data_IF_044642422571
#
_entry.id   IF_044642422571
#
_cell.length_a   1.000
_cell.length_b   1.000
_cell.length_c   1.000
_cell.angle_alpha   90.00
_cell.angle_beta   90.00
_cell.angle_gamma   90.00
#
_symmetry.space_group_name_H-M   'P 1'
#
loop_
_entity.id
_entity.type
_entity.pdbx_description
1 polymer ?
#
# COMPACT_ATOMS: atom_id res chain seq x y z
N UNK A 1 -4.51 -12.82 5.27
CA UNK A 1 -6.41 -13.04 4.39
C UNK A 1 -6.26 -11.68 3.43
N UNK A 2 -6.98 -11.95 2.67
CA UNK A 2 -7.27 -10.56 1.73
C UNK A 2 -9.02 -10.78 1.34
N UNK A 3 -9.74 -9.44 0.82
CA UNK A 3 -10.70 -9.16 0.56
C UNK A 3 -10.93 -9.04 -1.10
N UNK A 4 -12.35 -8.96 -1.98
CA UNK A 4 -12.10 -9.27 -2.98
C UNK A 4 -12.73 -7.67 -3.08
N UNK A 5 -11.63 -7.06 -4.48
CA UNK A 5 -11.62 -5.64 -4.54
C UNK A 5 -13.17 -4.92 -5.13
N UNK A 6 -13.98 -5.95 -5.08
CA UNK A 6 -15.53 -5.19 -5.18
C UNK A 6 -16.14 -4.88 -3.31
N UNK A 7 -15.33 -5.60 -2.41
CA UNK A 7 -15.93 -4.98 -1.49
C UNK A 7 -15.39 -4.07 -0.46
N UNK A 8 -16.51 -3.24 0.02
CA UNK A 8 -16.24 -2.50 1.04
C UNK A 8 -15.90 -2.82 2.14
N UNK A 9 -14.46 -2.38 2.56
CA UNK A 9 -13.85 -2.62 3.74
C UNK A 9 -13.47 -1.35 4.59
N UNK A 10 -13.42 -1.83 5.60
CA UNK A 10 -12.96 -0.32 6.65
C UNK A 10 -11.60 -0.51 7.11
N UNK A 11 -10.43 0.45 6.74
CA UNK A 11 -9.64 1.14 6.51
C UNK A 11 -8.94 2.48 6.75
N UNK A 12 -9.56 3.29 6.03
CA UNK A 12 -9.60 4.94 6.12
C UNK A 12 -10.89 5.42 6.19
N UNK A 13 -11.51 5.98 7.32
CA UNK A 13 -12.71 6.70 7.21
C UNK A 13 -12.12 7.92 5.90
N UNK A 14 -13.58 8.02 5.69
CA UNK A 14 -13.81 8.57 4.12
C UNK A 14 -13.22 8.35 2.77
N UNK A 15 -12.44 7.15 2.88
CA UNK A 15 -11.68 6.50 1.56
C UNK A 15 -12.21 5.04 1.53
N UNK A 16 -12.57 4.48 2.50
CA UNK A 16 -13.46 3.30 2.18
C UNK A 16 -13.88 2.60 0.70
N UNK A 17 -14.41 2.93 0.48
CA UNK A 17 -15.39 2.96 -1.23
C UNK A 17 -14.45 3.44 -2.41
N UNK A 18 -13.25 3.79 -2.42
CA UNK A 18 -12.85 4.52 -3.35
C UNK A 18 -11.19 4.52 -3.30
N UNK A 19 -10.73 3.50 -2.21
CA UNK A 19 -9.50 3.54 -2.16
C UNK A 19 -9.07 1.85 -1.97
N UNK A 20 -8.28 0.80 -2.25
CA UNK A 20 -7.97 -0.47 -1.48
C UNK A 20 -6.69 -0.29 -0.61
N UNK A 21 -7.39 -1.29 0.31
CA UNK A 21 -6.30 -0.90 1.83
C UNK A 21 -5.03 -2.14 1.66
N UNK A 22 -3.94 -1.80 1.34
CA UNK A 22 -2.89 -2.89 1.79
C UNK A 22 -2.17 -2.60 3.34
N UNK A 23 -1.81 -3.82 4.34
CA UNK A 23 -1.50 -3.68 5.22
C UNK A 23 0.00 -4.19 5.29
N UNK A 24 0.51 -3.74 5.78
CA UNK A 24 1.96 -4.72 6.74
C UNK A 24 2.14 -4.94 7.65
N UNK A 25 2.47 -6.24 8.06
CA UNK A 25 2.71 -6.44 9.30
C UNK A 25 3.79 -6.39 10.17
N UNK A 26 3.04 -5.40 11.27
CA UNK A 26 4.31 -5.15 11.86
C UNK A 26 4.36 -3.33 12.40
N UNK A 27 5.12 -3.20 13.93
CA UNK A 27 4.97 -1.89 14.23
C UNK A 27 6.37 -0.78 13.50
N UNK A 28 5.87 -0.51 12.15
CA UNK A 28 7.26 0.17 11.42
C UNK A 28 7.60 1.72 12.03
N UNK A 29 6.66 2.05 13.05
CA UNK A 29 7.51 3.20 14.24
C UNK A 29 8.71 3.12 14.80
N UNK A 30 8.65 1.68 15.23
CA UNK A 30 10.00 1.53 15.89
C UNK A 30 11.53 0.69 15.11
N UNK A 31 11.22 0.45 13.91
CA UNK A 31 12.23 0.17 13.03
C UNK A 31 11.36 0.02 11.21
N UNK A 32 12.70 -0.02 10.08
CA UNK A 32 12.03 -0.65 8.92
C UNK A 32 11.51 -1.62 8.77
N UNK A 33 10.55 -1.84 8.05
CA UNK A 33 10.37 -3.51 7.38
C UNK A 33 11.59 -4.01 6.69
N UNK A 34 11.29 -5.71 7.01
CA UNK A 34 12.38 -6.07 5.87
C UNK A 34 12.16 -5.96 4.18
N UNK A 35 12.96 -5.95 3.64
CA UNK A 35 13.12 -5.87 2.35
C UNK A 35 11.99 -6.56 1.10
N UNK A 36 12.53 -7.86 1.68
CA UNK A 36 11.56 -8.85 1.39
C UNK A 36 9.85 -8.53 1.16
N UNK A 37 9.40 -7.46 2.66
CA UNK A 37 8.23 -7.26 2.78
C UNK A 37 7.99 -5.45 1.69
N UNK A 38 8.62 -4.95 1.57
CA UNK A 38 8.52 -4.08 0.75
C UNK A 38 8.54 -4.53 -0.64
N UNK A 39 9.23 -5.39 -0.99
CA UNK A 39 9.10 -6.38 -2.59
C UNK A 39 7.23 -6.54 -2.51
N UNK A 40 7.15 -7.14 -1.46
CA UNK A 40 5.62 -8.13 -1.70
C UNK A 40 4.78 -6.94 -1.75
N UNK A 41 4.68 -5.69 -0.62
CA UNK A 41 4.20 -4.83 -0.70
C UNK A 41 3.77 -4.08 -2.30
N UNK A 42 5.48 -3.22 -3.14
CA UNK A 42 5.13 -3.27 -4.34
C UNK A 42 3.88 -4.57 -5.05
N UNK A 43 4.44 -6.16 -5.22
CA UNK A 43 4.22 -6.70 -6.09
C UNK A 43 2.47 -6.85 -6.14
N UNK A 44 1.93 -6.39 -4.30
CA UNK A 44 0.27 -6.43 -4.30
C UNK A 44 0.15 -5.17 -4.59
N UNK A 45 0.55 -4.03 -4.57
CA UNK A 45 0.21 -2.89 -5.44
C UNK A 45 0.04 -3.30 -7.20
N UNK A 46 1.09 -3.79 -7.87
CA UNK A 46 0.98 -4.29 -8.88
C UNK A 46 -0.06 -5.10 -9.21
N UNK A 47 -0.71 -6.27 -8.70
CA UNK A 47 -1.57 -6.58 -8.83
C UNK A 47 -2.87 -6.45 -8.64
N UNK A 48 -2.84 -4.93 -7.84
CA UNK A 48 -3.70 -4.31 -7.51
C UNK A 48 -4.28 -3.36 -9.13
N UNK A 49 -3.29 -2.83 -9.50
CA UNK A 49 -3.09 -2.11 -10.60
C UNK A 49 -3.21 -2.53 -12.15
N UNK A 50 -2.85 -3.59 -12.42
CA UNK A 50 -2.99 -4.72 -13.27
C UNK A 50 -4.74 -4.94 -13.14
N UNK A 51 -5.20 -5.40 -12.29
CA UNK A 51 -6.82 -5.57 -11.90
C UNK A 51 -7.73 -4.40 -12.52
N UNK A 52 -7.06 -2.94 -11.97
CA UNK A 52 -7.81 -1.78 -12.48
C UNK A 52 -7.73 -1.52 -13.67
N UNK A 53 -6.31 -1.88 -14.28
CA UNK A 53 -6.48 -1.37 -16.23
C UNK A 53 -5.48 -0.17 -15.83
N UNK A 54 -5.07 0.51 -14.32
CA UNK A 54 -4.34 1.52 -14.74
C UNK A 54 -3.40 2.08 -13.09
N UNK A 55 -2.22 2.57 -13.10
CA UNK A 55 -1.54 2.42 -11.87
C UNK A 55 -2.26 3.48 -10.87
N UNK A 56 -2.40 3.28 -9.91
CA UNK A 56 -2.90 4.16 -9.16
C UNK A 56 -2.14 4.86 -8.08
N UNK A 57 -2.38 5.86 -7.90
CA UNK A 57 -1.32 7.03 -6.33
C UNK A 57 -1.43 5.40 -5.24
N UNK A 58 -0.29 5.60 -4.82
CA UNK A 58 0.08 5.09 -3.22
C UNK A 58 -0.04 6.18 -2.48
N UNK A 59 -0.47 6.01 -1.27
CA UNK A 59 -0.33 6.94 -0.12
C UNK A 59 -0.32 6.63 1.35
N UNK A 60 -0.38 6.85 2.30
CA UNK A 60 0.19 6.19 3.81
C UNK A 60 -1.38 6.63 4.22
N UNK A 61 -2.09 5.56 5.09
CA UNK A 61 -3.47 5.91 6.24
C UNK A 61 -2.90 7.36 6.95
N UNK A 62 -1.71 8.01 6.99
CA UNK A 62 -1.11 9.27 7.97
C UNK A 62 -1.88 10.32 6.81
N UNK A 63 -1.73 9.70 5.04
CA UNK A 63 -2.08 11.49 4.43
C UNK A 63 -3.64 11.72 4.22
N UNK A 64 -4.44 11.06 5.35
CA UNK A 64 -5.64 11.02 5.51
C UNK A 64 -6.68 10.95 6.72
N UNK A 65 -5.37 10.86 7.87
CA UNK A 65 -6.10 11.01 8.83
C UNK A 65 -4.52 11.21 10.33
N UNK A 66 -4.96 11.89 11.41
CA UNK A 66 -4.02 11.78 12.48
C UNK A 66 -3.42 10.51 13.07
N UNK A 67 -2.83 10.02 12.41
CA UNK A 67 -2.08 8.93 12.71
C UNK A 67 -0.75 8.49 11.97
N UNK A 68 0.21 7.74 12.55
CA UNK A 68 1.39 6.89 12.33
C UNK A 68 1.43 6.09 11.31
N UNK A 69 0.28 5.34 11.06
CA UNK A 69 0.05 4.30 9.87
C UNK A 69 1.05 4.79 8.43
N UNK A 70 1.87 4.18 7.73
CA UNK A 70 2.10 2.85 7.97
C UNK A 70 3.53 2.62 9.46
N UNK A 71 3.71 3.48 9.38
CA UNK A 71 4.80 3.57 10.08
C UNK A 71 5.75 4.80 9.81
N UNK A 72 6.56 5.14 10.55
CA UNK A 72 7.61 6.80 10.15
C UNK A 72 9.05 6.22 9.67
N UNK A 73 9.19 4.61 9.29
CA UNK A 73 10.17 4.20 8.82
C UNK A 73 9.49 3.62 7.37
N UNK A 74 8.11 3.89 6.64
CA UNK A 74 7.50 3.35 5.76
C UNK A 74 7.64 4.56 5.03
N UNK A 75 7.58 4.67 3.69
CA UNK A 75 7.77 5.69 2.91
C UNK A 75 6.74 4.94 1.49
N UNK A 76 5.13 5.47 1.17
CA UNK A 76 4.71 4.89 0.24
C UNK A 76 4.95 5.12 -1.10
N UNK A 77 6.01 6.15 -1.07
CA UNK A 77 6.20 6.58 -2.59
C UNK A 77 7.41 5.61 -2.86
N UNK A 78 8.05 5.24 -2.08
CA UNK A 78 8.99 4.36 -2.12
C UNK A 78 8.53 2.80 -2.96
N UNK A 79 7.38 2.34 -2.60
CA UNK A 79 7.06 1.07 -2.93
C UNK A 79 6.04 1.57 -4.40
N UNK A 80 5.20 2.90 -4.32
CA UNK A 80 4.81 2.56 -5.78
C UNK A 80 5.95 2.55 -7.03
N UNK A 81 7.34 3.44 -6.79
CA UNK A 81 8.62 3.28 -7.65
C UNK A 81 9.10 1.69 -7.58
N UNK A 82 8.85 1.29 -6.40
CA UNK A 82 9.35 -0.35 -6.88
C UNK A 82 8.00 -1.16 -7.30
N UNK A 83 7.15 -0.48 -7.70
CA UNK A 83 5.87 -1.18 -8.34
C UNK A 83 5.66 -1.10 -9.36
N UNK A 84 5.84 -0.09 -9.97
CA UNK A 84 5.48 0.59 -11.35
C UNK A 84 7.22 0.73 -11.81
N UNK A 85 8.39 0.62 -11.54
CA UNK A 85 8.92 0.95 -12.65
C UNK A 85 9.25 -0.11 -13.44
N UNK A 86 9.12 -0.22 -14.47
CA UNK A 86 9.41 -1.03 -15.56
C UNK A 86 11.06 -2.12 -15.41
N UNK A 87 10.72 -3.11 -15.00
CA UNK A 87 11.89 -4.05 -14.92
C UNK A 87 12.21 -3.72 -16.47
N UNK A 88 13.84 -3.42 -16.79
CA UNK A 88 14.62 -3.37 -18.24
C UNK A 88 14.63 -5.21 -17.82
N UNK A 89 14.46 -5.25 -18.44
CA UNK A 89 14.59 -7.43 -18.86
C UNK A 89 15.95 -7.43 -19.16
#
# INVERSE_FOLDING_TARGET
QTNRLTTISYHVSGHNTRSVGICLAGNYDLAAPPEEQLWAAARAVQIVANALGWEPPVFGHRDFSQKSCPGSFVNPKTIAEMAYQKQIA
#
